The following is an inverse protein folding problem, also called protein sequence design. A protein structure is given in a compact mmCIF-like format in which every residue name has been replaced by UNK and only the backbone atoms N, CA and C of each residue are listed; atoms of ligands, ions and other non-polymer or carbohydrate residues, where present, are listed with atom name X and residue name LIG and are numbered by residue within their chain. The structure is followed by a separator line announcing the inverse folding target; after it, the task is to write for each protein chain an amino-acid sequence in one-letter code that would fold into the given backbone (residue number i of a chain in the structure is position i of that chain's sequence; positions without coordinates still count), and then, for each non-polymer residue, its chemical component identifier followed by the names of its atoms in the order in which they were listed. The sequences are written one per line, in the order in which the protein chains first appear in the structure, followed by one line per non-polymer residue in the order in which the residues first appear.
data_IF_636167581051
#
_entry.id   IF_636167581051
#
_cell.length_a   1.000
_cell.length_b   1.000
_cell.length_c   1.000
_cell.angle_alpha   90.00
_cell.angle_beta   90.00
_cell.angle_gamma   90.00
#
_symmetry.space_group_name_H-M   'P 1'
#
loop_
_entity.id
_entity.type
_entity.pdbx_description
1 polymer ?
#
# COMPACT_ATOMS: atom_id res chain seq x y z
N UNK A 1 -5.81 0.71 -20.81
CA UNK A 1 -5.02 -0.74 -19.91
C UNK A 1 -5.26 -2.37 -20.45
N UNK A 2 -4.34 -3.12 -21.24
CA UNK A 2 -4.66 -4.70 -21.29
C UNK A 2 -4.86 -5.20 -19.96
N UNK A 3 -5.69 -6.59 -20.48
CA UNK A 3 -5.69 -7.20 -19.26
C UNK A 3 -4.90 -7.75 -18.54
N UNK A 4 -3.97 -8.51 -19.73
CA UNK A 4 -2.65 -8.99 -19.08
C UNK A 4 -1.59 -7.98 -17.98
N UNK A 5 -1.84 -6.35 -18.77
CA UNK A 5 -1.01 -5.05 -17.69
C UNK A 5 -1.61 -5.18 -16.46
N UNK A 6 -3.05 -5.73 -15.93
CA UNK A 6 -3.96 -5.43 -15.21
C UNK A 6 -3.25 -6.13 -14.11
N UNK A 7 -3.37 -7.62 -14.51
CA UNK A 7 -2.81 -8.86 -13.93
C UNK A 7 -1.57 -8.89 -12.91
N UNK A 8 -0.64 -8.30 -14.32
CA UNK A 8 0.66 -7.87 -13.14
C UNK A 8 1.27 -6.79 -12.40
N UNK A 9 0.13 -5.98 -12.40
CA UNK A 9 0.22 -4.41 -11.90
C UNK A 9 -0.31 -5.05 -10.85
N UNK A 10 -1.08 -6.07 -10.50
CA UNK A 10 -2.24 -6.32 -9.25
C UNK A 10 -1.20 -7.81 -8.50
N UNK A 11 -0.39 -8.04 -9.54
CA UNK A 11 0.61 -9.32 -8.58
C UNK A 11 1.76 -8.53 -7.90
N UNK A 12 2.07 -7.37 -8.63
CA UNK A 12 2.91 -6.72 -8.43
C UNK A 12 2.69 -5.81 -6.82
N UNK A 13 1.40 -5.86 -6.52
CA UNK A 13 0.91 -5.18 -5.06
C UNK A 13 1.22 -6.08 -4.06
N UNK A 14 0.47 -7.44 -4.33
CA UNK A 14 0.83 -8.63 -3.27
C UNK A 14 2.51 -8.91 -3.20
N UNK A 15 2.91 -8.58 -4.52
CA UNK A 15 4.35 -8.80 -3.78
C UNK A 15 5.17 -7.50 -3.08
N UNK A 16 4.51 -6.56 -3.08
CA UNK A 16 4.95 -5.23 -2.15
C UNK A 16 4.81 -6.08 -0.93
N UNK A 17 3.32 -6.53 -0.59
CA UNK A 17 2.90 -6.60 0.95
C UNK A 17 3.52 -8.13 1.21
N UNK A 18 4.13 -9.02 0.39
CA UNK A 18 4.53 -10.19 0.61
C UNK A 18 5.93 -9.94 1.32
N UNK A 19 6.83 -8.70 0.57
CA UNK A 19 8.09 -8.25 0.82
C UNK A 19 8.37 -7.59 2.25
N UNK A 20 7.44 -7.13 2.21
CA UNK A 20 7.06 -5.95 3.80
C UNK A 20 6.92 -7.14 5.11
N UNK A 21 6.07 -8.10 4.89
CA UNK A 21 5.92 -9.10 5.42
C UNK A 21 7.11 -10.02 5.85
N UNK A 22 8.05 -10.18 4.46
CA UNK A 22 9.35 -11.14 4.95
C UNK A 22 10.41 -10.27 5.92
N UNK A 23 10.69 -9.02 5.34
CA UNK A 23 11.48 -8.28 5.88
C UNK A 23 11.03 -7.92 7.78
N UNK A 24 9.99 -7.26 7.66
CA UNK A 24 9.25 -7.42 9.71
C UNK A 24 9.24 -8.65 10.36
N UNK A 25 8.56 -9.72 9.55
CA UNK A 25 7.54 -10.72 10.38
C UNK A 25 6.42 -10.32 10.01
N UNK A 26 5.39 -11.20 10.57
CA UNK A 26 4.06 -10.90 10.53
C UNK A 26 3.74 -9.33 11.86
N UNK A 27 4.27 -9.09 12.86
CA UNK A 27 4.03 -8.23 13.82
C UNK A 27 4.88 -6.48 13.46
N UNK A 28 5.92 -7.27 12.81
CA UNK A 28 6.90 -5.79 12.38
C UNK A 28 6.00 -5.64 11.13
N UNK A 29 4.98 -6.08 10.00
CA UNK A 29 4.58 -5.51 9.39
C UNK A 29 2.46 -5.17 9.82
N UNK A 30 2.56 -5.55 11.11
CA UNK A 30 1.40 -5.08 11.53
C UNK A 30 1.69 -3.70 12.18
N UNK A 31 2.79 -3.52 12.30
CA UNK A 31 3.22 -1.91 13.19
C UNK A 31 3.69 -0.71 12.33
N UNK A 32 4.04 -1.38 11.04
CA UNK A 32 4.12 -0.95 9.74
C UNK A 32 2.51 -0.37 9.27
N UNK A 33 1.95 -1.14 8.65
CA UNK A 33 0.28 -1.16 8.69
C UNK A 33 -0.42 0.36 9.48
N UNK A 34 -0.68 -0.50 10.97
CA UNK A 34 -0.96 0.58 12.13
C UNK A 34 -0.34 1.95 11.81
N UNK A 35 0.60 2.27 11.71
CA UNK A 35 1.64 3.42 10.78
C UNK A 35 1.29 4.39 9.73
N UNK A 36 1.14 3.90 9.21
CA UNK A 36 0.78 3.91 7.48
C UNK A 36 -1.04 4.09 6.82
N UNK A 37 -1.53 3.15 7.48
CA UNK A 37 -2.98 3.18 7.49
C UNK A 37 -3.62 4.29 7.38
N UNK A 38 -3.58 5.34 8.91
CA UNK A 38 -4.03 6.67 9.27
C UNK A 38 -3.63 7.65 7.54
N UNK A 39 -2.41 7.20 7.25
CA UNK A 39 -2.29 8.16 6.28
C UNK A 39 -2.94 7.96 4.84
N UNK A 40 -3.36 6.51 4.66
CA UNK A 40 -4.26 6.07 3.52
C UNK A 40 -5.79 7.06 3.75
N UNK A 41 -6.23 6.75 4.97
CA UNK A 41 -7.52 6.89 5.39
C UNK A 41 -7.83 8.74 5.17
N UNK A 42 -6.49 9.24 5.60
CA UNK A 42 -6.27 10.79 5.66
C UNK A 42 -6.45 11.10 4.43
N UNK A 43 -6.23 10.58 3.35
CA UNK A 43 -6.39 10.49 2.04
C UNK A 43 -7.33 10.33 1.45
N UNK A 44 -7.86 9.30 1.74
CA UNK A 44 -9.65 9.10 1.33
C UNK A 44 -10.40 9.75 1.29
N UNK A 45 -10.01 10.47 2.80
CA UNK A 45 -11.03 11.47 3.43
C UNK A 45 -10.80 12.67 2.48
N UNK A 46 -9.68 13.07 2.50
CA UNK A 46 -9.61 14.35 1.55
C UNK A 46 -10.13 14.72 0.16
N UNK A 47 -9.91 13.45 -0.36
CA UNK A 47 -9.89 13.13 -1.29
C UNK A 47 -11.68 12.81 -1.99
N UNK A 48 -12.22 12.20 -1.38
CA UNK A 48 -13.55 11.72 -0.79
C UNK A 48 -13.39 10.24 -1.80
N UNK A 49 -12.33 9.67 -1.40
CA UNK A 49 -12.50 8.45 -2.23
C UNK A 49 -12.05 6.74 -1.95
N UNK A 50 -12.21 6.10 -2.57
CA UNK A 50 -11.60 5.21 -1.71
C UNK A 50 -9.86 4.48 -2.40
N UNK A 51 -9.51 3.48 -1.42
CA UNK A 51 -8.05 2.88 -1.40
C UNK A 51 -7.37 3.32 -2.20
N UNK A 52 -7.70 2.62 -4.00
CA UNK A 52 -7.17 2.59 -4.46
C UNK A 52 -6.75 4.68 -5.12
N UNK A 53 -7.83 4.97 -5.24
CA UNK A 53 -7.74 6.29 -5.66
C UNK A 53 -6.50 7.32 -4.85
N UNK A 54 -6.60 6.76 -3.85
CA UNK A 54 -6.34 7.64 -2.59
C UNK A 54 -4.13 6.81 -2.70
N UNK A 55 -4.25 5.51 -3.27
CA UNK A 55 -3.12 5.36 -3.23
C UNK A 55 -2.33 6.01 -4.14
N UNK A 56 -2.65 6.36 -5.65
CA UNK A 56 -2.08 6.96 -6.46
C UNK A 56 -2.29 7.98 -6.30
N UNK A 57 -3.23 8.73 -5.20
CA UNK A 57 -2.62 10.58 -4.75
C UNK A 57 -1.50 10.26 -4.16
N UNK A 58 -1.19 9.37 -2.77
CA UNK A 58 -0.14 9.53 -2.41
C UNK A 58 1.27 8.89 -3.04
N UNK A 59 1.10 8.38 -4.41
CA UNK A 59 2.09 7.67 -4.90
C UNK A 59 2.80 9.03 -5.90
N UNK A 60 2.08 9.50 -5.88
CA UNK A 60 2.10 11.00 -7.03
C UNK A 60 3.11 11.89 -6.13
N UNK A 61 2.35 12.06 -4.61
CA UNK A 61 3.72 12.89 -3.45
C UNK A 61 4.89 12.00 -3.27
N UNK A 62 4.80 10.90 -3.30
CA UNK A 62 6.12 10.10 -2.81
C UNK A 62 7.07 10.24 -3.69
N UNK A 63 6.87 10.26 -5.32
CA UNK A 63 7.53 10.37 -6.35
C UNK A 63 8.42 11.56 -5.51
N UNK A 64 8.20 13.33 -5.32
CA UNK A 64 9.13 13.96 -5.24
C UNK A 64 10.04 13.98 -4.00
N UNK A 65 9.81 12.78 -3.44
CA UNK A 65 10.63 12.85 -2.24
C UNK A 65 12.31 11.41 -2.20
N UNK A 66 13.20 12.37 -0.88
CA UNK A 66 14.37 11.51 -1.26
C UNK A 66 14.19 9.89 -0.90
N UNK A 67 13.00 9.61 -0.26
CA UNK A 67 12.59 7.98 -0.03
C UNK A 67 11.68 7.85 -0.75
N UNK A 68 11.34 8.39 -2.16
CA UNK A 68 9.48 8.29 -2.65
C UNK A 68 9.67 6.42 -2.77
N UNK A 69 11.00 6.04 -3.58
CA UNK A 69 10.94 4.29 -4.02
C UNK A 69 10.27 3.25 -2.35
N UNK A 70 10.96 3.75 -1.54
CA UNK A 70 10.02 3.02 -0.16
C UNK A 70 9.10 3.50 0.65
N UNK A 71 8.78 5.01 0.08
CA UNK A 71 7.64 5.28 0.54
C UNK A 71 6.16 4.30 -0.31
N UNK A 72 6.63 4.39 -1.52
CA UNK A 72 5.75 3.68 -2.43
C UNK A 72 5.75 2.13 -2.12
N UNK A 73 6.58 1.71 -1.82
CA UNK A 73 6.26 0.00 -1.50
C UNK A 73 5.43 0.02 -0.60
N UNK A 74 5.64 0.66 0.38
CA UNK A 74 4.91 0.72 1.90
C UNK A 74 3.26 1.23 1.71
N UNK A 75 3.27 1.80 0.78
CA UNK A 75 1.79 2.40 0.76
C UNK A 75 1.24 1.12 -0.05
N UNK A 76 1.75 0.86 -1.68
CA UNK A 76 1.56 -0.08 -1.61
C UNK A 76 1.12 -1.57 -1.29
N UNK A 77 1.72 -1.69 -0.10
CA UNK A 77 1.45 -2.88 0.56
C UNK A 77 0.43 -2.57 1.65
N UNK A 78 0.32 -1.56 2.24
CA UNK A 78 -0.74 -0.83 3.15
C UNK A 78 -1.66 -1.40 2.49
N UNK A 79 -2.28 -0.66 1.40
CA UNK A 79 -3.24 -0.81 0.54
C UNK A 79 -3.65 -2.15 0.04
N UNK A 80 -2.83 -2.66 -0.05
CA UNK A 80 -2.94 -4.60 -0.51
C UNK A 80 -3.81 -4.57 0.74
N UNK A 81 -3.58 -4.76 2.21
CA UNK A 81 -3.30 -5.44 3.20
C UNK A 81 -4.93 -3.91 3.74
N UNK A 82 -5.64 -3.40 3.27
CA UNK A 82 -6.83 -3.11 3.31
C UNK A 82 -7.81 -3.20 2.64
N UNK A 83 -7.67 -3.66 1.57
CA UNK A 83 -8.57 -4.16 0.55
C UNK A 83 -8.40 -5.91 0.72
N UNK A 84 -7.16 -6.55 0.92
CA UNK A 84 -7.62 -7.81 1.10
C UNK A 84 -6.75 -8.41 2.14
N UNK A 85 -7.28 -8.62 3.69
CA UNK A 85 -6.68 -8.37 4.86
C UNK A 85 -6.22 -10.32 4.89
N UNK A 86 -4.86 -10.14 4.85
CA UNK A 86 -4.14 -11.52 5.34
C UNK A 86 -3.94 -11.94 6.85
N UNK A 87 -3.38 -10.61 7.55
CA UNK A 87 -2.31 -10.76 8.48
C UNK A 87 -3.01 -9.82 9.71
N UNK A 88 -4.01 -8.69 8.87
CA UNK A 88 -4.61 -7.34 9.96
C UNK A 88 -6.02 -7.83 10.70
N UNK A 89 -6.83 -8.98 10.31
CA UNK A 89 -7.86 -8.89 10.41
C UNK A 89 -8.23 -10.58 11.69
N UNK A 90 -7.32 -10.67 12.50
CA UNK A 90 -7.41 -11.24 13.45
C UNK A 90 -7.73 -10.66 14.49
#
# INVERSE_FOLDING_TARGET
MSQQQAVEITAKLYQCREQQIFLGGEDGFIQMFDKWKPVVEAAMNKHQCSELPALIELLKLAESKPDGGMMMHVLNAVVCEMLEPTVTAH
#
